data_IF_794555813203
#
_entry.id   IF_794555813203
#
_cell.length_a   1.000
_cell.length_b   1.000
_cell.length_c   1.000
_cell.angle_alpha   90.00
_cell.angle_beta   90.00
_cell.angle_gamma   90.00
#
_symmetry.space_group_name_H-M   'P 1'
#
loop_
_entity.id
_entity.type
_entity.pdbx_description
1 polymer ?
#
# COMPACT_ATOMS: atom_id res chain seq x y z
N UNK A 1 -32.67 -1.86 6.71
CA UNK A 1 -33.63 -0.97 5.46
C UNK A 1 -33.46 -2.38 4.48
N UNK A 2 -34.60 -1.85 3.55
CA UNK A 2 -34.47 -3.12 2.29
C UNK A 2 -33.20 -2.78 1.30
N UNK A 3 -32.50 -3.45 1.18
CA UNK A 3 -31.48 -4.03 -0.04
C UNK A 3 -31.62 -3.79 -1.15
N UNK A 4 -33.09 -4.11 -1.83
CA UNK A 4 -33.24 -4.45 -2.74
C UNK A 4 -34.18 -2.70 -3.43
N UNK A 5 -34.27 -1.96 -2.48
CA UNK A 5 -34.74 -0.82 -2.63
C UNK A 5 -33.69 0.50 -3.12
N UNK A 6 -32.84 0.23 -2.15
CA UNK A 6 -31.34 1.00 -2.20
C UNK A 6 -30.40 0.58 -3.46
N UNK A 7 -30.63 -0.63 -4.15
CA UNK A 7 -30.35 -0.82 -5.36
C UNK A 7 -30.40 -0.36 -6.40
N UNK A 8 -32.26 -0.35 -6.31
CA UNK A 8 -32.64 0.37 -7.43
C UNK A 8 -32.16 1.94 -7.30
N UNK A 9 -31.86 2.61 -6.01
CA UNK A 9 -31.93 3.51 -5.68
C UNK A 9 -30.30 3.83 -6.42
N UNK A 10 -29.28 3.02 -6.35
CA UNK A 10 -27.99 2.81 -6.98
C UNK A 10 -27.80 2.92 -8.98
N UNK A 11 -28.73 2.00 -9.09
CA UNK A 11 -28.58 1.92 -10.45
C UNK A 11 -29.23 3.09 -11.23
N UNK A 12 -30.08 3.67 -10.64
CA UNK A 12 -30.69 4.67 -11.20
C UNK A 12 -29.71 5.96 -11.02
N UNK A 13 -28.55 6.08 -10.03
CA UNK A 13 -27.33 7.13 -10.38
C UNK A 13 -26.80 6.65 -11.54
N UNK A 14 -26.75 5.46 -12.23
CA UNK A 14 -26.50 5.52 -13.82
C UNK A 14 -27.04 5.85 -14.52
N UNK A 15 -28.19 6.34 -14.63
CA UNK A 15 -29.11 6.84 -15.89
C UNK A 15 -28.30 7.74 -16.64
N UNK A 16 -29.03 7.12 -17.61
CA UNK A 16 -28.28 8.72 -18.91
C UNK A 16 -29.18 10.04 -18.77
N UNK A 17 -30.69 10.17 -17.88
CA UNK A 17 -31.44 10.95 -17.54
C UNK A 17 -30.71 11.93 -16.47
N UNK A 18 -30.15 12.74 -16.45
CA UNK A 18 -30.18 14.10 -15.81
C UNK A 18 -30.74 14.43 -14.49
N UNK A 19 -31.98 14.21 -14.75
CA UNK A 19 -33.17 14.33 -13.37
C UNK A 19 -33.22 13.22 -12.62
N UNK A 20 -33.22 11.75 -13.41
CA UNK A 20 -33.52 10.73 -12.76
C UNK A 20 -31.97 10.52 -11.83
N UNK A 21 -30.87 10.87 -12.44
CA UNK A 21 -30.21 10.73 -11.69
C UNK A 21 -29.73 11.32 -10.43
N UNK A 22 -30.21 13.01 -10.24
CA UNK A 22 -30.28 13.66 -9.26
C UNK A 22 -31.37 13.39 -8.56
N UNK A 23 -32.14 13.20 -9.21
CA UNK A 23 -33.02 12.37 -7.73
C UNK A 23 -32.38 11.25 -7.18
N UNK A 24 -32.16 10.70 -7.73
CA UNK A 24 -31.41 9.13 -7.09
C UNK A 24 -30.55 9.43 -6.41
N UNK A 25 -29.97 10.32 -6.37
CA UNK A 25 -28.82 11.05 -5.23
C UNK A 25 -29.34 11.77 -4.14
N UNK A 26 -30.26 12.31 -4.07
CA UNK A 26 -31.01 12.74 -3.30
C UNK A 26 -31.89 12.21 -2.08
N UNK A 27 -32.52 10.60 -3.19
CA UNK A 27 -32.95 9.71 -2.42
C UNK A 27 -31.82 9.01 -1.69
N UNK A 28 -30.67 8.92 -1.98
CA UNK A 28 -29.86 7.94 -1.06
C UNK A 28 -29.42 9.02 -0.17
N UNK A 29 -28.90 10.46 -0.19
CA UNK A 29 -28.96 11.13 1.08
C UNK A 29 -29.52 11.05 1.77
N UNK A 30 -30.78 11.03 1.56
CA UNK A 30 -32.09 10.74 2.40
C UNK A 30 -31.77 9.51 3.40
N UNK A 31 -31.40 9.02 2.88
CA UNK A 31 -31.43 7.29 3.37
C UNK A 31 -30.24 7.25 4.34
N UNK A 32 -29.12 7.93 3.94
CA UNK A 32 -28.12 7.80 4.72
C UNK A 32 -28.22 7.99 6.10
N UNK A 33 -29.09 8.49 6.65
CA UNK A 33 -29.95 8.97 7.73
C UNK A 33 -30.60 7.75 8.78
N UNK A 34 -31.01 6.53 7.69
CA UNK A 34 -31.59 5.64 8.40
C UNK A 34 -30.68 4.18 8.88
N UNK A 35 -31.03 3.91 10.24
CA UNK A 35 -30.33 2.60 10.66
C UNK A 35 -30.43 1.54 9.73
N UNK A 36 -29.12 0.85 9.67
CA UNK A 36 -28.55 -0.37 8.54
C UNK A 36 -28.76 -0.13 6.93
N UNK A 37 -27.91 1.55 6.97
CA UNK A 37 -27.94 1.78 5.44
C UNK A 37 -26.59 1.32 5.23
N UNK A 38 -25.70 1.55 6.05
CA UNK A 38 -24.17 0.82 5.90
C UNK A 38 -24.22 -0.66 5.76
N UNK A 39 -24.83 -1.16 5.94
CA UNK A 39 -25.29 -2.47 6.22
C UNK A 39 -25.65 -3.13 4.86
N UNK A 40 -26.93 -2.74 4.23
CA UNK A 40 -27.82 -2.70 3.08
C UNK A 40 -26.40 -2.15 1.96
N UNK A 41 -25.60 -1.09 1.93
CA UNK A 41 -24.89 -1.28 1.27
C UNK A 41 -23.42 -2.24 0.67
N UNK A 42 -23.19 -2.99 2.30
CA UNK A 42 -21.97 -3.80 2.20
C UNK A 42 -22.87 -5.45 1.31
N UNK A 43 -24.17 -5.04 2.02
CA UNK A 43 -25.10 -6.27 1.02
C UNK A 43 -25.50 -6.37 -0.02
N UNK A 44 -25.15 -5.57 -0.23
CA UNK A 44 -25.49 -5.09 -2.18
C UNK A 44 -24.13 -5.27 -2.81
N UNK A 45 -22.50 -5.28 -1.95
CA UNK A 45 -21.41 -5.03 -2.64
C UNK A 45 -21.04 -6.67 -2.78
N UNK A 46 -21.41 -7.33 -1.86
CA UNK A 46 -21.26 -8.87 -1.53
C UNK A 46 -22.26 -9.92 -2.68
N UNK A 47 -23.49 -9.28 -2.71
CA UNK A 47 -24.65 -9.72 -3.93
C UNK A 47 -24.58 -9.32 -5.29
N UNK A 48 -24.20 -8.66 -5.62
CA UNK A 48 -24.27 -7.51 -7.10
C UNK A 48 -23.87 -8.67 -8.03
N UNK A 49 -23.80 -8.67 -9.09
CA UNK A 49 -23.45 -9.55 -10.14
C UNK A 49 -22.88 -8.22 -11.14
N UNK A 50 -24.35 -7.02 -11.36
CA UNK A 50 -24.01 -5.75 -11.97
C UNK A 50 -22.45 -5.22 -11.92
N UNK A 51 -21.38 -4.90 -12.46
CA UNK A 51 -20.26 -4.80 -12.20
C UNK A 51 -19.86 -2.98 -12.48
N UNK A 52 -20.83 -1.80 -12.67
CA UNK A 52 -21.64 -1.10 -12.51
C UNK A 52 -22.01 -0.09 -11.56
N UNK A 53 -23.23 -1.16 -11.10
CA UNK A 53 -24.07 -0.54 -9.83
C UNK A 53 -23.13 -1.16 -8.36
N UNK A 54 -22.28 -2.58 -8.80
CA UNK A 54 -21.26 -3.06 -7.43
C UNK A 54 -20.27 -1.83 -7.06
N UNK A 55 -19.45 -0.89 -8.58
CA UNK A 55 -19.01 0.12 -8.37
C UNK A 55 -19.57 1.46 -8.23
N UNK A 56 -20.36 1.64 -8.18
CA UNK A 56 -21.37 2.76 -7.87
C UNK A 56 -21.54 2.51 -6.07
N UNK A 57 -21.88 1.29 -6.04
CA UNK A 57 -22.14 1.36 -4.59
C UNK A 57 -20.76 1.02 -3.55
N UNK A 58 -19.86 0.76 -4.34
CA UNK A 58 -18.44 1.24 -3.13
C UNK A 58 -18.19 2.23 -3.62
N UNK A 59 -18.17 3.06 -4.61
CA UNK A 59 -17.71 4.49 -4.51
C UNK A 59 -18.89 5.61 -3.42
N UNK A 60 -19.99 4.96 -2.99
CA UNK A 60 -20.96 5.75 -2.45
C UNK A 60 -20.56 5.65 -0.90
N UNK A 61 -19.69 4.20 -0.93
CA UNK A 61 -19.56 3.78 0.87
C UNK A 61 -18.12 4.61 1.22
N UNK A 62 -17.58 4.60 -0.05
CA UNK A 62 -15.92 5.50 0.62
C UNK A 62 -16.73 6.32 0.65
N UNK A 63 -17.40 7.39 -0.43
CA UNK A 63 -17.76 8.84 0.03
C UNK A 63 -18.28 9.27 1.30
N UNK A 64 -19.30 8.12 2.07
CA UNK A 64 -19.70 8.09 3.06
C UNK A 64 -18.76 8.42 4.14
N UNK A 65 -18.11 6.78 4.25
CA UNK A 65 -16.86 7.24 4.87
C UNK A 65 -16.30 8.13 4.76
N UNK A 66 -15.27 8.96 4.14
CA UNK A 66 -14.54 9.70 3.91
C UNK A 66 -15.57 10.60 4.24
N UNK A 67 -16.51 11.04 4.42
CA UNK A 67 -17.27 12.53 5.24
C UNK A 67 -17.39 12.03 6.57
N UNK A 68 -17.66 11.17 7.15
CA UNK A 68 -18.50 11.02 8.10
C UNK A 68 -18.10 9.96 9.20
N UNK A 69 -16.73 9.37 8.72
CA UNK A 69 -15.58 8.41 9.85
C UNK A 69 -15.25 9.49 11.22
N UNK A 70 -14.53 10.73 10.50
CA UNK A 70 -13.80 11.26 11.56
C UNK A 70 -14.59 11.77 13.07
N UNK A 71 -13.90 12.30 14.03
CA UNK A 71 -14.42 12.77 14.73
C UNK A 71 -14.88 13.94 14.69
N UNK A 72 -16.52 14.32 14.77
CA UNK A 72 -17.32 15.75 14.48
C UNK A 72 -16.30 16.59 15.08
N UNK A 73 -15.34 17.15 14.76
CA UNK A 73 -14.36 18.29 15.70
C UNK A 73 -15.50 19.56 15.78
N UNK A 74 -16.76 20.01 14.99
CA UNK A 74 -17.23 21.33 14.79
C UNK A 74 -18.84 21.42 14.00
N UNK A 75 -19.44 21.65 15.19
CA UNK A 75 -20.72 21.19 14.97
C UNK A 75 -21.19 22.09 13.66
N UNK A 76 -20.79 22.80 13.05
CA UNK A 76 -21.29 23.67 11.43
C UNK A 76 -20.43 21.89 10.25
N UNK A 77 -20.19 21.14 10.74
CA UNK A 77 -19.79 19.94 9.57
C UNK A 77 -20.83 20.18 8.98
N UNK A 78 -20.95 19.80 7.60
CA UNK A 78 -22.30 19.65 6.94
C UNK A 78 -22.72 18.48 6.59
N UNK A 79 -22.01 17.62 7.06
CA UNK A 79 -21.42 15.98 6.86
C UNK A 79 -21.72 14.94 8.44
N UNK A 80 -23.29 14.49 8.31
CA UNK A 80 -23.26 13.49 9.82
C UNK A 80 -22.00 12.57 9.70
N UNK A 81 -21.97 12.35 11.36
CA UNK A 81 -21.40 11.20 11.85
C UNK A 81 -21.74 9.84 11.26
N UNK A 82 -21.04 8.58 11.11
CA UNK A 82 -21.29 7.63 10.68
C UNK A 82 -21.85 6.93 12.21
N UNK A 83 -23.50 6.30 12.21
CA UNK A 83 -23.84 6.20 13.56
C UNK A 83 -22.75 4.61 13.75
N UNK A 84 -21.88 4.69 15.02
CA UNK A 84 -21.32 3.19 15.65
C UNK A 84 -21.50 2.25 15.63
N UNK A 85 -22.84 1.87 15.46
CA UNK A 85 -23.37 0.52 15.68
C UNK A 85 -22.96 0.09 13.73
N UNK A 86 -23.06 0.99 12.88
CA UNK A 86 -22.44 0.77 11.27
C UNK A 86 -21.48 0.98 11.62
N UNK A 87 -20.42 1.82 12.33
CA UNK A 87 -18.96 1.52 11.98
C UNK A 87 -18.65 -0.40 12.81
N UNK A 88 -19.30 -0.62 13.64
CA UNK A 88 -18.88 -1.97 13.99
C UNK A 88 -19.36 -2.97 13.02
N UNK A 89 -20.52 -2.75 12.15
CA UNK A 89 -20.90 -3.25 11.01
C UNK A 89 -19.90 -3.43 9.85
N UNK A 90 -19.33 -2.15 9.55
CA UNK A 90 -17.86 -1.65 8.21
C UNK A 90 -16.75 -2.70 9.11
N UNK A 91 -16.43 -2.50 9.99
CA UNK A 91 -14.94 -3.09 10.59
C UNK A 91 -15.33 -4.83 10.59
N UNK A 92 -16.43 -5.20 10.70
CA UNK A 92 -16.35 -6.71 10.49
C UNK A 92 -16.47 -7.12 8.90
N UNK A 93 -16.57 -6.37 8.70
CA UNK A 93 -17.19 -7.27 7.17
C UNK A 93 -16.43 -6.43 6.07
N UNK A 94 -15.69 -5.31 5.80
CA UNK A 94 -14.85 -4.33 5.33
C UNK A 94 -13.98 -5.32 5.12
N UNK A 95 -12.87 -6.10 5.66
CA UNK A 95 -11.57 -7.15 5.53
C UNK A 95 -12.12 -8.15 4.65
N UNK A 96 -12.94 -9.18 4.82
CA UNK A 96 -13.93 -10.20 4.49
C UNK A 96 -14.21 -9.66 2.78
N UNK A 97 -15.20 -8.82 2.75
CA UNK A 97 -15.05 -8.31 1.30
C UNK A 97 -13.95 -7.72 0.44
N UNK A 98 -13.17 -7.23 1.07
CA UNK A 98 -11.93 -6.48 0.58
C UNK A 98 -11.57 -8.25 -0.27
N UNK A 99 -11.19 -9.39 0.31
CA UNK A 99 -10.69 -9.92 -0.21
C UNK A 99 -10.92 -10.96 -1.32
N UNK A 100 -12.59 -10.95 -1.26
CA UNK A 100 -13.18 -11.49 -2.01
C UNK A 100 -13.65 -10.88 -3.50
N UNK A 101 -12.88 -9.08 -3.53
CA UNK A 101 -13.67 -8.17 -4.62
C UNK A 101 -12.94 -8.37 -5.52
N UNK A 102 -13.06 -8.15 -6.85
CA UNK A 102 -12.38 -7.90 -7.75
C UNK A 102 -11.82 -6.59 -7.85
N UNK A 103 -10.66 -6.22 -8.68
CA UNK A 103 -9.51 -5.05 -8.70
C UNK A 103 -10.05 -3.66 -9.08
N UNK A 104 -11.01 -3.41 -9.07
CA UNK A 104 -11.67 -2.28 -9.46
C UNK A 104 -12.18 -1.97 -7.60
N UNK A 105 -12.99 -3.13 -7.71
CA UNK A 105 -13.44 -2.84 -6.13
C UNK A 105 -12.41 -2.78 -4.95
N UNK A 106 -11.63 -3.88 -5.05
CA UNK A 106 -10.19 -3.89 -4.04
C UNK A 106 -10.09 -2.29 -3.68
N UNK A 107 -9.92 -1.33 -5.07
CA UNK A 107 -8.91 0.19 -5.26
C UNK A 107 -10.03 0.83 -4.52
N UNK A 108 -11.26 1.06 -4.56
CA UNK A 108 -11.85 1.49 -3.38
C UNK A 108 -12.65 1.24 -2.10
N UNK A 109 -12.43 -0.06 -1.59
CA UNK A 109 -12.26 -0.71 -0.47
C UNK A 109 -10.76 -0.31 0.25
N UNK A 110 -9.62 -0.15 -0.50
CA UNK A 110 -8.26 -0.20 0.44
C UNK A 110 -8.37 1.29 1.00
N UNK A 111 -9.11 2.26 -0.09
CA UNK A 111 -9.09 3.91 0.23
C UNK A 111 -9.76 4.09 1.66
N UNK A 112 -10.88 3.37 1.55
CA UNK A 112 -11.98 3.27 2.73
C UNK A 112 -11.43 2.75 3.87
N UNK A 113 -10.21 1.56 3.94
CA UNK A 113 -9.97 1.12 5.14
C UNK A 113 -8.39 1.89 5.08
N UNK A 114 -8.07 2.46 4.73
CA UNK A 114 -7.21 3.53 4.84
C UNK A 114 -7.71 4.76 6.09
N UNK A 115 -9.00 5.17 5.35
CA UNK A 115 -9.47 6.64 6.36
C UNK A 115 -9.83 6.04 7.77
N UNK A 116 -10.58 4.50 7.78
CA UNK A 116 -11.22 3.88 9.14
C UNK A 116 -9.78 3.80 10.19
N UNK A 117 -8.77 3.26 9.12
CA UNK A 117 -7.31 2.92 10.17
C UNK A 117 -7.10 4.11 10.74
N UNK A 118 -6.46 5.25 10.19
CA UNK A 118 -6.29 6.50 10.23
C UNK A 118 -7.06 6.79 11.55
N UNK A 119 -8.07 6.79 12.13
CA UNK A 119 -8.73 7.22 13.25
C UNK A 119 -8.79 6.06 14.26
N UNK A 120 -9.01 4.75 13.99
CA UNK A 120 -9.29 3.60 14.57
C UNK A 120 -8.53 2.94 14.84
N UNK A 121 -7.72 3.12 14.57
CA UNK A 121 -6.37 1.76 14.74
C UNK A 121 -4.69 2.89 15.97
N UNK A 122 -4.35 2.24 16.75
CA UNK A 122 -4.91 0.61 17.38
C UNK A 122 -6.31 0.64 18.47
N UNK A 123 -6.38 2.04 18.62
CA UNK A 123 -7.04 1.95 19.85
C UNK A 123 -8.78 1.59 20.29
N UNK A 124 -9.53 1.74 18.89
CA UNK A 124 -10.92 1.35 18.59
C UNK A 124 -11.12 -0.12 17.93
N UNK A 125 -9.72 -0.27 17.16
CA UNK A 125 -10.01 -1.73 16.69
C UNK A 125 -8.52 -3.04 16.75
N UNK A 126 -8.32 -2.82 18.26
CA UNK A 126 -7.37 -3.75 18.04
C UNK A 126 -6.70 -4.78 17.72
N UNK A 127 -8.10 -5.45 17.50
CA UNK A 127 -8.68 -6.96 16.68
C UNK A 127 -7.41 -6.39 15.35
N UNK A 128 -7.72 -5.66 14.59
CA UNK A 128 -6.81 -5.67 13.14
C UNK A 128 -5.80 -6.35 12.97
N UNK A 129 -4.89 -6.28 13.70
CA UNK A 129 -3.42 -6.26 13.65
C UNK A 129 -3.45 -7.99 13.46
N UNK A 130 -4.15 -9.02 14.58
CA UNK A 130 -4.59 -10.36 14.28
C UNK A 130 -5.46 -10.64 13.19
N UNK A 131 -6.18 -9.77 12.47
CA UNK A 131 -6.75 -10.07 11.24
C UNK A 131 -5.57 -10.02 10.06
N UNK A 132 -5.23 -9.10 10.09
CA UNK A 132 -3.52 -8.60 9.06
C UNK A 132 -2.92 -10.11 9.10
N UNK A 133 -2.10 -10.57 10.50
CA UNK A 133 -1.73 -11.26 10.61
C UNK A 133 -2.02 -13.06 9.86
N UNK A 134 -3.44 -12.79 10.58
CA UNK A 134 -4.13 -14.40 9.77
C UNK A 134 -4.18 -14.34 8.54
N UNK A 135 -4.64 -12.79 7.39
CA UNK A 135 -4.59 -13.23 6.37
C UNK A 135 -2.92 -13.24 5.37
N UNK A 136 -2.38 -12.71 6.72
CA UNK A 136 -1.12 -12.71 5.61
C UNK A 136 -0.29 -15.13 5.78
N UNK A 137 -0.97 -15.75 6.33
CA UNK A 137 -0.23 -16.79 6.61
C UNK A 137 -1.86 -17.37 5.63
N UNK A 138 -2.66 -16.93 5.38
CA UNK A 138 -3.39 -17.92 4.56
C UNK A 138 -2.80 -18.04 3.07
N UNK A 139 -2.78 -19.50 2.31
CA UNK A 139 -3.10 -19.99 1.19
C UNK A 139 -3.48 -19.42 -0.10
N UNK A 140 -4.49 -18.73 -0.12
CA UNK A 140 -4.97 -18.28 -1.07
C UNK A 140 -4.81 -16.45 -1.26
N UNK A 141 -4.58 -16.69 -2.86
CA UNK A 141 -4.39 -15.25 -3.25
C UNK A 141 -5.33 -13.77 -2.85
N UNK A 142 -6.27 -13.88 -2.67
CA UNK A 142 -7.59 -12.75 -2.52
C UNK A 142 -7.44 -12.46 -0.60
N UNK A 143 -7.32 -13.42 0.25
CA UNK A 143 -6.88 -13.27 1.55
C UNK A 143 -5.40 -12.95 1.84
N UNK A 144 -4.28 -13.10 0.82
CA UNK A 144 -3.02 -12.83 1.46
C UNK A 144 -2.95 -11.55 0.97
N UNK A 145 -3.48 -11.55 -0.80
CA UNK A 145 -3.82 -9.52 -0.87
C UNK A 145 -4.37 -8.73 0.12
N UNK A 146 -5.32 -9.41 0.95
CA UNK A 146 -6.14 -8.22 1.90
C UNK A 146 -5.17 -8.10 2.92
N UNK A 147 -4.06 -9.17 3.54
CA UNK A 147 -3.70 -9.10 4.46
C UNK A 147 -2.05 -7.89 3.77
N UNK A 148 -1.94 -7.90 2.61
CA UNK A 148 -0.70 -7.39 2.32
C UNK A 148 -0.96 -5.63 2.55
N UNK A 149 -3.07 -5.24 2.12
CA UNK A 149 -3.43 -4.19 2.03
C UNK A 149 -3.51 -3.68 3.03
N UNK A 150 -3.75 -4.70 4.10
CA UNK A 150 -3.89 -4.38 5.50
C UNK A 150 -2.45 -3.47 6.44
N UNK A 151 -1.35 -4.59 5.75
CA UNK A 151 -0.42 -3.99 7.01
C UNK A 151 0.49 -2.89 5.65
N UNK A 152 0.05 -2.31 4.71
CA UNK A 152 0.47 -1.35 3.94
C UNK A 152 -0.68 -0.13 4.58
N UNK A 153 -1.67 -0.32 5.11
CA UNK A 153 -2.47 0.69 5.44
C UNK A 153 -1.99 0.79 7.02
N UNK A 154 -1.46 0.03 7.94
CA UNK A 154 -0.85 0.39 9.03
C UNK A 154 0.80 0.71 8.66
N UNK A 155 1.18 -0.02 8.15
CA UNK A 155 2.51 0.89 8.21
C UNK A 155 1.93 2.77 7.62
N UNK A 156 1.14 2.49 6.97
CA UNK A 156 0.86 4.43 6.69
C UNK A 156 0.69 4.84 8.17
N UNK A 157 -0.40 4.57 8.67
CA UNK A 157 -1.13 4.99 9.83
C UNK A 157 0.41 5.47 10.67
N UNK A 158 1.21 4.50 10.70
CA UNK A 158 2.38 4.95 11.59
C UNK A 158 3.37 5.60 10.96
N UNK A 159 3.59 5.78 9.82
CA UNK A 159 4.94 6.43 9.07
C UNK A 159 4.95 8.22 9.44
N UNK A 160 4.51 8.60 10.54
CA UNK A 160 4.62 10.22 10.95
C UNK A 160 4.85 9.94 12.40
N UNK A 161 4.38 8.78 13.22
CA UNK A 161 3.56 8.57 14.59
C UNK A 161 5.60 8.57 15.02
N UNK A 162 5.66 8.84 16.37
CA UNK A 162 7.05 9.35 16.96
C UNK A 162 6.86 8.94 18.44
N UNK A 163 7.89 8.21 19.45
CA UNK A 163 7.98 8.37 20.44
C UNK A 163 7.52 6.54 20.80
N UNK A 164 6.64 6.75 22.30
CA UNK A 164 5.87 5.14 22.29
C UNK A 164 5.42 4.69 21.38
N UNK A 165 4.50 5.51 20.40
CA UNK A 165 4.12 5.01 19.06
C UNK A 165 4.74 3.97 18.24
N UNK A 166 5.89 4.56 18.37
CA UNK A 166 6.82 3.81 17.27
C UNK A 166 7.85 2.64 17.44
N UNK A 167 7.55 2.49 19.27
CA UNK A 167 7.98 0.80 19.87
C UNK A 167 6.99 -0.13 19.15
N UNK A 168 5.68 0.32 19.19
CA UNK A 168 5.04 -0.59 19.37
C UNK A 168 4.58 -0.76 17.64
N UNK A 169 4.80 -0.08 16.91
CA UNK A 169 5.46 -0.10 15.42
C UNK A 169 6.70 -1.26 15.09
N UNK A 170 7.56 -0.55 15.84
CA UNK A 170 8.24 -1.93 15.65
C UNK A 170 8.48 -3.13 15.95
N UNK A 171 7.67 -3.42 16.83
CA UNK A 171 6.75 -4.59 17.38
C UNK A 171 6.00 -5.68 16.18
N UNK A 172 4.74 -4.51 15.41
CA UNK A 172 4.24 -5.15 14.43
C UNK A 172 5.17 -5.75 13.26
N UNK A 173 6.27 -4.13 13.11
CA UNK A 173 7.93 -5.13 11.88
C UNK A 173 8.20 -6.12 12.08
N UNK A 174 8.52 -6.60 13.43
CA UNK A 174 9.12 -7.65 13.81
C UNK A 174 8.27 -8.82 14.03
N UNK A 175 6.81 -8.43 14.14
CA UNK A 175 6.02 -9.71 14.45
C UNK A 175 5.68 -10.29 12.34
N UNK A 176 5.58 -8.79 11.13
CA UNK A 176 4.81 -9.51 10.45
C UNK A 176 6.22 -9.10 8.97
N UNK A 177 7.09 -8.26 9.08
CA UNK A 177 7.95 -8.56 7.81
C UNK A 177 8.89 -9.58 7.56
N UNK A 178 9.35 -10.75 8.01
CA UNK A 178 9.64 -11.93 8.24
C UNK A 178 8.22 -12.69 6.73
N UNK A 179 7.43 -13.08 7.48
CA UNK A 179 6.25 -13.73 6.57
C UNK A 179 6.47 -12.67 4.68
N UNK A 180 6.28 -11.05 5.34
CA UNK A 180 6.45 -9.97 3.96
C UNK A 180 7.19 -10.89 3.24
N UNK A 181 8.55 -10.92 3.79
CA UNK A 181 9.77 -10.97 3.06
C UNK A 181 9.40 -12.09 2.06
N UNK A 182 8.83 -13.73 2.70
CA UNK A 182 8.62 -14.79 2.56
C UNK A 182 7.58 -15.03 1.17
N UNK A 183 6.66 -13.84 1.34
CA UNK A 183 5.76 -13.61 0.49
C UNK A 183 6.43 -12.93 -0.82
N UNK A 184 7.03 -11.98 -0.76
CA UNK A 184 7.88 -11.53 -1.88
C UNK A 184 8.60 -12.27 -2.46
N UNK A 185 9.78 -12.82 -1.51
CA UNK A 185 10.39 -13.89 -2.85
C UNK A 185 9.27 -15.10 -3.40
N UNK A 186 8.55 -15.03 -2.65
CA UNK A 186 7.52 -16.13 -4.05
C UNK A 186 6.93 -15.23 -5.04
N UNK A 187 6.70 -13.94 -5.24
CA UNK A 187 6.02 -13.36 -5.96
C UNK A 187 7.35 -12.56 -7.08
N UNK A 188 8.27 -12.74 -6.53
CA UNK A 188 9.73 -12.22 -7.17
C UNK A 188 9.80 -13.00 -9.04
N UNK A 189 9.64 -14.12 -8.98
CA UNK A 189 9.76 -14.78 -10.04
C UNK A 189 8.27 -14.95 -10.83
N UNK A 190 7.23 -14.40 -10.64
CA UNK A 190 5.69 -15.00 -11.05
C UNK A 190 5.39 -14.00 -12.62
N UNK A 191 4.63 -13.92 -12.64
CA UNK A 191 4.39 -12.83 -14.06
C UNK A 191 3.29 -12.32 -14.34
N UNK A 192 2.00 -13.00 -13.17
CA UNK A 192 0.77 -12.57 -13.51
C UNK A 192 0.73 -11.19 -12.92
N UNK A 193 -0.29 -10.47 -13.79
CA UNK A 193 -0.82 -9.00 -13.00
C UNK A 193 -0.76 -9.00 -11.40
N UNK A 194 -1.67 -9.68 -11.56
CA UNK A 194 -2.12 -9.67 -9.37
C UNK A 194 -1.21 -10.16 -8.76
N UNK A 195 0.11 -10.70 -9.41
CA UNK A 195 1.49 -11.06 -8.49
C UNK A 195 2.42 -9.76 -8.19
N UNK A 196 2.55 -9.27 -9.73
CA UNK A 196 3.00 -7.60 -9.46
C UNK A 196 2.25 -6.63 -8.69
N UNK A 197 0.80 -6.74 -8.39
CA UNK A 197 0.14 -5.84 -7.48
C UNK A 197 0.89 -6.43 -5.95
N UNK A 198 0.91 -7.54 -5.91
CA UNK A 198 0.98 -7.94 -4.75
C UNK A 198 2.56 -7.52 -4.27
N UNK A 199 3.26 -7.91 -5.01
CA UNK A 199 5.20 -7.26 -4.84
C UNK A 199 4.87 -6.20 -4.72
N UNK A 200 4.52 -4.89 -5.65
CA UNK A 200 4.18 -3.75 -5.42
C UNK A 200 3.88 -3.08 -3.83
N UNK A 201 3.04 -3.48 -3.37
CA UNK A 201 2.09 -3.76 -2.28
C UNK A 201 3.47 -3.79 -1.15
N UNK A 202 3.92 -4.99 -1.06
CA UNK A 202 5.11 -5.38 -0.24
C UNK A 202 6.39 -4.07 -0.23
N UNK A 203 6.39 -3.69 -1.23
CA UNK A 203 7.76 -3.35 -1.74
C UNK A 203 7.24 -1.25 -0.98
N UNK A 204 6.01 -0.88 -1.02
CA UNK A 204 5.21 0.26 -0.26
C UNK A 204 4.81 -0.13 1.04
N UNK A 205 5.33 -0.75 1.48
CA UNK A 205 4.74 -1.69 3.00
C UNK A 205 6.42 -0.93 3.63
N UNK A 206 7.34 -1.81 3.16
CA UNK A 206 8.63 -1.72 3.41
C UNK A 206 9.15 -0.15 3.32
N UNK A 207 9.16 0.64 2.01
CA UNK A 207 9.07 2.20 2.09
C UNK A 207 8.35 2.78 3.17
N UNK A 208 7.48 2.60 3.35
CA UNK A 208 6.36 2.73 4.72
C UNK A 208 7.37 2.65 6.03
N UNK A 209 7.50 1.81 6.23
CA UNK A 209 7.61 1.25 7.62
C UNK A 209 9.61 1.80 7.85
N UNK A 210 10.07 2.04 6.99
CA UNK A 210 11.59 2.70 6.94
C UNK A 210 11.34 4.37 6.80
N UNK A 211 10.25 5.01 6.75
CA UNK A 211 9.94 6.15 5.89
C UNK A 211 10.53 7.43 7.11
N UNK A 212 10.28 7.02 8.14
CA UNK A 212 10.76 8.24 9.14
C UNK A 212 12.55 7.28 9.96
N UNK A 213 12.27 6.72 10.34
CA UNK A 213 13.73 5.67 11.59
C UNK A 213 13.43 4.47 10.38
N UNK A 214 14.37 3.25 10.89
CA UNK A 214 14.74 2.34 10.37
C UNK A 214 14.43 1.41 11.40
N UNK A 215 13.24 0.76 11.35
CA UNK A 215 13.50 -0.62 13.04
C UNK A 215 14.42 -0.88 13.03
N UNK A 216 14.51 -1.29 14.31
CA UNK A 216 15.87 -2.42 14.94
C UNK A 216 15.52 -3.49 14.22
N UNK A 217 14.79 -4.32 14.01
CA UNK A 217 14.67 -5.37 13.28
C UNK A 217 15.18 -6.03 11.95
N UNK A 218 15.14 -4.75 11.48
CA UNK A 218 15.17 -4.95 9.65
C UNK A 218 16.81 -4.17 9.89
N UNK A 219 17.54 -3.73 10.70
CA UNK A 219 18.79 -4.03 10.65
C UNK A 219 19.39 -4.72 10.81
N UNK A 220 18.79 -5.64 11.64
CA UNK A 220 19.48 -7.11 11.93
C UNK A 220 19.88 -7.82 10.72
N UNK A 221 21.51 -8.28 10.65
CA UNK A 221 22.11 -9.10 9.48
C UNK A 221 21.14 -9.81 8.54
N UNK A 222 20.80 -10.66 8.93
CA UNK A 222 19.80 -11.64 8.49
C UNK A 222 18.34 -10.48 7.97
N UNK A 223 17.53 -9.73 8.47
CA UNK A 223 16.66 -9.38 7.46
C UNK A 223 17.21 -8.52 6.52
N UNK A 224 18.46 -7.62 6.70
CA UNK A 224 18.90 -6.28 5.61
C UNK A 224 19.65 -7.14 4.60
N UNK A 225 19.83 -8.49 4.62
CA UNK A 225 20.69 -9.25 3.49
C UNK A 225 19.36 -9.94 2.78
N UNK A 226 18.38 -10.36 3.60
CA UNK A 226 17.02 -10.43 2.82
C UNK A 226 16.46 -9.58 2.00
N UNK A 227 16.34 -8.45 2.68
CA UNK A 227 15.36 -7.73 1.81
C UNK A 227 16.46 -6.49 0.81
N UNK A 228 17.50 -6.40 1.12
CA UNK A 228 18.30 -6.00 0.12
C UNK A 228 18.69 -6.83 -1.34
N UNK A 229 18.53 -8.27 -0.95
CA UNK A 229 18.80 -9.21 -2.23
C UNK A 229 17.47 -8.83 -2.85
N UNK A 230 16.24 -9.13 -2.40
CA UNK A 230 15.14 -9.30 -2.79
C UNK A 230 14.96 -7.90 -3.67
N UNK A 231 15.51 -6.70 -3.30
CA UNK A 231 15.21 -5.49 -4.29
C UNK A 231 16.38 -5.59 -5.61
N UNK A 232 17.25 -6.28 -5.40
CA UNK A 232 18.13 -6.52 -5.83
C UNK A 232 17.84 -7.43 -7.04
N UNK A 233 16.97 -8.75 -6.87
CA UNK A 233 16.67 -9.44 -7.73
C UNK A 233 15.34 -8.50 -8.51
N UNK A 234 14.60 -7.94 -7.79
CA UNK A 234 13.64 -6.94 -8.68
C UNK A 234 13.97 -6.33 -9.59
N UNK A 235 14.67 -5.66 -9.42
CA UNK A 235 16.27 -4.57 -9.79
C UNK A 235 16.61 -5.26 -11.02
N UNK A 236 16.83 -6.33 -11.07
CA UNK A 236 17.58 -7.46 -12.38
C UNK A 236 16.42 -7.95 -13.02
N UNK A 237 15.43 -8.42 -12.50
CA UNK A 237 14.07 -9.18 -13.26
C UNK A 237 14.14 -8.38 -14.66
N UNK A 238 13.88 -9.47 -16.00
CA UNK A 238 13.18 -7.99 -16.90
C UNK A 238 11.88 -8.77 -16.62
N UNK A 239 10.85 -7.76 -17.01
CA UNK A 239 9.40 -7.74 -16.73
C UNK A 239 9.30 -8.41 -17.71
N UNK A 240 7.68 -9.26 -17.68
CA UNK A 240 6.92 -10.05 -17.77
C UNK A 240 6.70 -9.18 -19.74
N UNK A 241 6.62 -10.02 -20.83
CA UNK A 241 6.37 -9.47 -22.15
C UNK A 241 5.28 -8.89 -21.96
N UNK A 242 4.08 -9.37 -21.47
CA UNK A 242 2.75 -8.47 -21.26
C UNK A 242 2.56 -7.04 -20.79
N UNK A 243 3.56 -7.24 -19.51
CA UNK A 243 4.32 -5.93 -19.59
C UNK A 243 4.34 -4.71 -20.21
N UNK A 244 5.22 -4.81 -21.31
CA UNK A 244 5.49 -4.41 -22.33
C UNK A 244 4.65 -3.78 -23.46
N UNK A 245 3.72 -2.92 -22.94
CA UNK A 245 2.81 -1.98 -23.39
C UNK A 245 3.67 -1.15 -24.71
N UNK A 246 3.35 -0.46 -25.90
CA UNK A 246 3.69 0.21 -26.67
C UNK A 246 3.68 1.71 -25.63
N UNK A 247 1.90 2.02 -25.41
CA UNK A 247 2.38 3.65 -24.91
C UNK A 247 3.36 3.20 -23.38
N UNK A 248 4.41 4.71 -23.76
CA UNK A 248 5.67 4.13 -22.33
C UNK A 248 4.65 5.03 -21.13
N UNK A 249 4.16 5.93 -21.40
CA UNK A 249 3.19 5.95 -19.81
C UNK A 249 2.29 5.25 -18.86
N UNK A 250 1.81 4.73 -20.43
CA UNK A 250 0.96 3.02 -19.34
C UNK A 250 1.95 2.13 -18.70
N UNK A 251 2.94 2.12 -20.00
CA UNK A 251 3.90 1.12 -19.67
C UNK A 251 4.84 1.18 -18.00
N UNK A 252 4.99 2.44 -17.84
CA UNK A 252 5.58 2.81 -16.40
C UNK A 252 4.19 2.79 -15.39
N UNK A 253 3.34 2.73 -15.72
CA UNK A 253 1.83 2.70 -14.21
C UNK A 253 1.66 1.05 -14.15
N UNK A 254 2.35 0.33 -15.23
CA UNK A 254 2.65 -1.22 -14.83
C UNK A 254 2.81 -1.36 -13.42
N UNK A 255 2.39 -2.72 -12.76
CA UNK A 255 2.78 -3.27 -11.37
C UNK A 255 4.29 -3.79 -11.46
N UNK A 256 4.95 -3.74 -12.46
CA UNK A 256 6.08 -4.88 -12.65
C UNK A 256 7.01 -3.42 -12.91
N UNK A 257 7.11 -2.47 -13.60
CA UNK A 257 8.04 -1.20 -13.64
C UNK A 257 7.49 -0.78 -12.44
N UNK A 258 6.65 -0.06 -11.90
CA UNK A 258 6.29 0.03 -10.49
C UNK A 258 6.89 -1.18 -9.32
N UNK A 259 7.11 -2.08 -9.15
CA UNK A 259 7.77 -2.94 -8.59
C UNK A 259 9.57 -2.27 -8.49
N UNK A 260 10.20 -2.60 -9.85
CA UNK A 260 11.58 -1.74 -9.96
C UNK A 260 11.52 -0.36 -9.47
N UNK A 261 10.89 0.75 -9.56
CA UNK A 261 10.83 1.80 -9.18
C UNK A 261 11.07 1.55 -7.53
N UNK A 262 10.42 0.97 -7.21
CA UNK A 262 10.57 0.88 -5.49
C UNK A 262 11.49 0.02 -5.20
N UNK A 263 11.77 -0.59 -5.58
CA UNK A 263 12.85 -1.16 -5.36
C UNK A 263 14.35 -0.09 -5.12
N UNK A 264 14.27 0.33 -6.52
CA UNK A 264 15.37 1.69 -6.49
C UNK A 264 15.15 2.58 -5.15
N UNK A 265 13.95 2.62 -5.03
CA UNK A 265 13.34 3.94 -3.91
C UNK A 265 13.78 3.19 -2.53
N UNK A 266 13.93 2.27 -2.44
CA UNK A 266 14.20 1.73 -1.28
C UNK A 266 15.51 1.61 -0.76
N UNK A 267 16.36 0.83 -1.88
CA UNK A 267 18.13 0.80 -2.02
C UNK A 267 18.20 1.80 -1.54
N UNK A 268 18.15 3.62 -2.81
CA UNK A 268 18.36 4.63 -2.10
C UNK A 268 17.68 5.27 -0.86
N UNK A 269 16.94 4.68 -0.18
CA UNK A 269 16.92 5.68 0.70
C UNK A 269 17.80 4.54 2.48
N UNK A 270 18.14 3.72 1.79
CA UNK A 270 19.17 2.62 3.01
C UNK A 270 20.34 2.82 2.87
N UNK A 271 20.65 3.07 1.68
CA UNK A 271 21.98 3.99 1.17
C UNK A 271 21.99 5.68 1.95
N UNK A 272 21.43 6.55 0.95
CA UNK A 272 21.41 7.55 1.52
C UNK A 272 21.24 8.40 2.76
N UNK A 273 20.08 7.28 3.33
CA UNK A 273 20.17 7.85 4.84
C UNK A 273 20.36 7.14 6.20
N UNK A 274 21.07 6.31 6.06
CA UNK A 274 21.06 4.97 7.26
C UNK A 274 22.41 3.98 6.40
N UNK A 275 22.70 4.09 5.06
CA UNK A 275 23.62 3.20 5.13
C UNK A 275 24.97 3.87 4.76
N UNK A 276 25.22 5.41 4.91
CA UNK A 276 26.56 6.23 4.15
C UNK A 276 26.61 6.61 5.56
N UNK A 277 28.23 6.66 6.25
CA UNK A 277 28.03 7.27 7.68
C UNK A 277 28.50 8.43 7.48
N UNK A 278 29.18 9.09 6.01
CA UNK A 278 29.30 10.52 6.13
C UNK A 278 27.76 11.42 6.14
N UNK A 279 26.63 10.56 5.88
CA UNK A 279 25.39 11.25 5.85
C UNK A 279 24.38 11.06 6.73
N UNK A 280 25.02 10.63 8.33
CA UNK A 280 24.79 10.21 9.45
C UNK A 280 24.65 11.76 10.54
N UNK A 281 23.35 12.57 11.10
CA UNK A 281 23.73 13.01 11.93
C UNK A 281 24.13 13.04 13.13
N UNK A 282 24.90 13.85 14.11
CA UNK A 282 25.11 13.55 15.22
C UNK A 282 24.43 12.64 15.90
N UNK A 283 22.71 13.13 16.09
CA UNK A 283 21.87 12.44 16.53
C UNK A 283 21.48 11.00 16.20
N UNK A 284 22.20 10.21 15.52
CA UNK A 284 21.78 9.30 14.71
C UNK A 284 23.12 7.87 15.00
N UNK A 285 23.49 8.17 16.15
CA UNK A 285 24.84 7.54 16.29
C UNK A 285 24.76 5.84 16.00
N UNK A 286 23.11 5.44 16.88
CA UNK A 286 22.88 4.39 16.62
C UNK A 286 22.63 3.28 15.73
N UNK A 287 22.88 3.95 14.22
CA UNK A 287 23.12 3.79 12.98
C UNK A 287 25.07 3.50 12.77
N UNK A 288 25.42 3.70 13.26
CA UNK A 288 27.03 4.14 12.72
C UNK A 288 27.16 2.87 12.55
N UNK A 289 27.22 1.95 13.36
CA UNK A 289 27.63 -0.04 13.04
C UNK A 289 27.00 -0.28 11.13
N UNK A 290 25.48 0.17 11.78
CA UNK A 290 24.88 -0.14 10.81
C UNK A 290 25.46 0.21 9.24
N UNK A 291 25.94 1.56 9.27
CA UNK A 291 26.08 2.21 8.23
C UNK A 291 27.14 1.80 7.78
N UNK A 292 28.57 1.66 8.50
CA UNK A 292 29.94 0.70 8.40
C UNK A 292 29.84 -0.60 7.73
N UNK A 293 28.53 -1.36 7.75
CA UNK A 293 28.65 -2.83 7.41
C UNK A 293 27.38 -2.18 5.96
N UNK A 294 26.97 -1.59 6.01
CA UNK A 294 26.46 -1.26 4.79
C UNK A 294 27.33 -0.86 3.38
N UNK A 295 27.86 0.19 3.90
CA UNK A 295 28.65 0.67 2.77
C UNK A 295 29.64 -0.08 2.39
N UNK A 296 30.25 -1.54 3.21
CA UNK A 296 31.17 -1.75 2.84
C UNK A 296 30.63 -3.07 1.94
N UNK A 297 29.34 -3.80 2.43
CA UNK A 297 28.93 -4.83 1.51
C UNK A 297 28.01 -4.93 0.86
N UNK A 298 27.17 -3.43 1.04
CA UNK A 298 25.51 -3.70 0.16
C UNK A 298 25.83 -2.73 -0.76
N UNK A 299 26.50 -1.57 -0.78
CA UNK A 299 26.63 -0.40 -1.13
C UNK A 299 27.03 -0.98 -3.10
N UNK A 300 28.61 -1.75 -2.41
CA UNK A 300 29.13 -2.52 -4.10
C UNK A 300 28.22 -3.13 -4.72
N UNK A 301 27.50 -3.46 -4.37
CA UNK A 301 26.28 -4.66 -4.79
C UNK A 301 24.93 -3.83 -5.84
N UNK A 302 24.24 -3.01 -5.24
CA UNK A 302 23.26 -1.73 -5.47
C UNK A 302 24.75 -1.13 -6.85
N UNK A 303 25.27 -0.85 -6.69
CA UNK A 303 26.59 0.21 -7.87
C UNK A 303 26.37 -0.91 -9.01
N UNK A 304 27.49 -2.46 -8.81
CA UNK A 304 26.74 -3.42 -9.45
C UNK A 304 25.77 -3.48 -10.22
N UNK A 305 24.63 -4.02 -9.31
CA UNK A 305 23.40 -4.16 -10.09
C UNK A 305 22.76 -3.12 -10.83
N UNK A 306 23.19 -1.69 -10.41
CA UNK A 306 22.94 0.04 -11.26
C UNK A 306 23.54 -0.22 -12.53
N UNK A 307 25.09 -0.83 -12.57
CA UNK A 307 25.37 -0.40 -13.33
C UNK A 307 25.29 -1.15 -14.62
N UNK A 308 24.94 -2.68 -14.12
CA UNK A 308 24.19 -3.59 -15.13
C UNK A 308 22.94 -3.31 -15.72
N UNK A 309 22.08 -2.47 -14.92
CA UNK A 309 20.71 -2.24 -15.50
C UNK A 309 21.10 -1.05 -16.63
N UNK A 310 22.09 0.20 -16.39
CA UNK A 310 22.51 0.79 -17.15
C UNK A 310 23.20 0.40 -18.29
N UNK A 311 24.22 -1.33 -18.63
CA UNK A 311 24.75 -1.30 -19.75
C UNK A 311 23.48 -2.26 -20.71
N UNK A 312 22.47 -3.13 -20.08
CA UNK A 312 21.40 -3.12 -20.71
C UNK A 312 20.67 -2.45 -21.34
N UNK A 313 20.43 -1.20 -20.41
CA UNK A 313 19.84 0.19 -21.48
C UNK A 313 20.56 0.86 -22.61
N UNK A 314 21.65 1.08 -21.98
CA UNK A 314 22.52 1.26 -23.28
C UNK A 314 22.18 0.19 -24.62
N UNK A 315 22.54 -0.70 -24.35
CA UNK A 315 22.83 -2.02 -25.07
C UNK A 315 21.27 -2.02 -25.91
N UNK A 316 20.11 -1.30 -25.50
CA UNK A 316 19.20 -1.39 -26.21
C UNK A 316 18.15 -2.41 -25.50
N UNK A 317 18.74 -3.91 -24.82
CA UNK A 317 18.48 -4.79 -24.23
C UNK A 317 17.23 -4.85 -23.35
N UNK A 318 17.19 -3.95 -23.12
CA UNK A 318 15.98 -3.59 -21.62
C UNK A 318 15.39 -1.87 -22.11
N UNK A 319 13.94 -2.02 -21.21
CA UNK A 319 13.95 -0.94 -21.15
C UNK A 319 13.94 0.02 -19.55
N UNK A 320 14.25 1.10 -19.21
CA UNK A 320 14.04 1.51 -18.15
C UNK A 320 13.20 2.80 -17.91
N UNK A 321 12.42 3.38 -17.02
CA UNK A 321 11.28 4.38 -17.18
C UNK A 321 12.02 5.38 -16.18
N UNK A 322 11.58 6.64 -16.49
CA UNK A 322 12.29 7.87 -16.29
C UNK A 322 12.06 7.51 -14.63
N UNK A 323 11.79 7.21 -13.42
CA UNK A 323 11.79 7.29 -12.50
C UNK A 323 13.01 6.21 -12.11
N UNK A 324 13.37 5.11 -12.49
CA UNK A 324 14.22 3.99 -12.59
C UNK A 324 15.91 4.29 -12.65
N UNK A 325 16.19 5.97 -13.85
CA UNK A 325 16.84 6.44 -14.20
C UNK A 325 18.06 7.57 -13.40
N UNK A 326 16.44 8.10 -13.18
CA UNK A 326 16.65 9.17 -12.10
C UNK A 326 17.12 8.55 -10.64
N UNK A 327 16.89 7.48 -9.93
CA UNK A 327 17.65 7.21 -9.03
C UNK A 327 18.73 6.32 -9.22
N UNK A 328 18.66 5.59 -10.20
CA UNK A 328 20.63 5.52 -10.65
C UNK A 328 21.06 6.71 -10.44
N UNK A 329 20.54 7.78 -10.93
CA UNK A 329 21.92 8.69 -10.95
C UNK A 329 22.45 9.76 -9.62
N UNK A 330 20.88 9.55 -8.84
CA UNK A 330 20.97 10.32 -7.87
C UNK A 330 21.79 9.13 -6.73
N UNK A 331 21.95 7.71 -6.92
CA UNK A 331 22.29 6.55 -6.24
C UNK A 331 24.39 7.13 -6.02
N UNK A 332 24.57 7.07 -7.48
CA UNK A 332 26.24 7.42 -7.97
C UNK A 332 26.29 8.82 -7.72
N UNK A 333 25.61 10.05 -7.93
CA UNK A 333 25.90 11.57 -7.40
C UNK A 333 26.32 11.33 -5.47
N UNK A 334 25.24 10.58 -5.06
CA UNK A 334 25.31 10.14 -3.55
C UNK A 334 26.46 9.23 -3.36
N UNK A 335 27.57 8.39 -4.05
CA UNK A 335 28.09 7.72 -3.85
C UNK A 335 30.12 8.44 -4.51
N UNK A 336 30.01 9.79 -5.24
CA UNK A 336 30.74 10.34 -5.50
C UNK A 336 30.83 11.71 -4.41
N UNK A 337 30.08 12.09 -3.76
CA UNK A 337 29.97 13.49 -2.67
C UNK A 337 31.73 13.17 -2.01
N UNK A 338 32.15 14.43 -2.34
CA UNK A 338 33.34 14.44 -1.28
C UNK A 338 33.44 14.56 0.12
N UNK A 339 34.14 13.88 0.54
CA UNK A 339 34.24 13.55 2.24
C UNK A 339 34.57 15.47 2.54
N UNK A 340 33.52 16.21 2.92
CA UNK A 340 33.20 17.20 3.44
C UNK A 340 34.80 16.81 4.36
N UNK A 341 36.02 17.54 4.34
CA UNK A 341 37.39 17.83 5.02
C UNK A 341 36.72 18.64 6.46
#
# INVERSE_FOLDING_TARGET
MDAAALRTRIQATLSANADARRQAELDLRNAEDTPGFCEALLNILEAEQDTAVRLSTVVYLKNRITKGWAPIENEQSRFKAVPEGDKQVIRQRLVPILAASPPQIRAQLVATLQKILHYDFPEQWPDFLNITVNLLNQQDAGSVFAGLQCLLAICRVYRFKMGETREDFDKIVEMTFPQLLAIANSLVNETSLEAGEMLRTVLKAYKHAIYFELPRHLREQQQIVGWCTLFLNIVAKDPPAESMVEDLDEREQNHWFKCKKWSYVNLNRLYVRYGNPTNLAKNEAEYAEFAKTFIKDFAPEILKGYLGQIEKWVGKTTWLSKPCLSFTLVFMEECIKPKTM
#
